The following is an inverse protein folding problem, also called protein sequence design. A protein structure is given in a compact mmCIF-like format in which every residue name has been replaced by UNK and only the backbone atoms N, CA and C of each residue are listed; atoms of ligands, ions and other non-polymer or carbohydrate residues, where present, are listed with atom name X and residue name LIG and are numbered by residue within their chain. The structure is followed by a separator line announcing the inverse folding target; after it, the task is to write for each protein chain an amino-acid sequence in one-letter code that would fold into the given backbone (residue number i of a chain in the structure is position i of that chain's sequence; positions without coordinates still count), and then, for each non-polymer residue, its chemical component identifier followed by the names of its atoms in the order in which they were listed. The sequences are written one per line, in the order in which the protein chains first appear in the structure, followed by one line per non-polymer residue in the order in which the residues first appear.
data_IF_190544288948
#
_entry.id   IF_190544288948
#
_cell.length_a   1.000
_cell.length_b   1.000
_cell.length_c   1.000
_cell.angle_alpha   90.00
_cell.angle_beta   90.00
_cell.angle_gamma   90.00
#
_symmetry.space_group_name_H-M   'P 1'
#
loop_
_entity.id
_entity.type
_entity.pdbx_description
1 polymer ?
#
# COMPACT_ATOMS: atom_id res chain seq x y z
N UNK A 1 9.80 -8.02 20.68
CA UNK A 1 8.24 -7.88 19.73
C UNK A 1 8.84 -6.90 19.39
N UNK A 2 8.52 -6.73 17.84
CA UNK A 2 9.10 -5.57 16.92
C UNK A 2 7.27 -5.18 16.84
N UNK A 3 7.25 -3.73 17.28
CA UNK A 3 6.07 -3.10 17.00
C UNK A 3 6.01 -2.49 15.71
N UNK A 4 4.48 -3.38 15.29
CA UNK A 4 3.85 -2.58 13.91
C UNK A 4 3.73 -1.30 13.86
N UNK A 5 4.47 -0.64 12.50
CA UNK A 5 3.80 1.03 12.51
C UNK A 5 2.79 1.07 11.85
N UNK A 6 2.26 1.89 11.52
CA UNK A 6 0.42 2.00 10.81
C UNK A 6 1.34 2.62 9.08
N UNK A 7 2.32 3.33 9.23
CA UNK A 7 3.04 3.56 8.15
C UNK A 7 3.68 2.36 7.03
N UNK A 8 4.32 1.59 8.39
CA UNK A 8 4.70 0.63 7.44
C UNK A 8 3.99 -0.88 7.25
N UNK A 9 2.39 -0.44 7.42
CA UNK A 9 1.57 -1.58 6.92
C UNK A 9 0.94 -0.87 5.97
N UNK A 10 0.70 0.12 5.65
CA UNK A 10 -0.18 1.49 4.82
C UNK A 10 1.17 0.84 3.44
N UNK A 11 2.55 0.85 3.54
CA UNK A 11 3.53 1.03 2.74
C UNK A 11 3.29 -1.16 1.86
N UNK A 12 3.24 -1.46 2.92
CA UNK A 12 3.24 -3.27 2.57
C UNK A 12 1.75 -3.14 1.80
N UNK A 13 0.60 -2.41 2.09
CA UNK A 13 -0.83 -2.56 1.39
C UNK A 13 -0.41 -1.82 -0.11
N UNK A 14 -0.26 -0.91 0.03
CA UNK A 14 0.49 -0.28 -1.00
C UNK A 14 0.91 -1.16 -2.43
N UNK A 15 2.28 -1.79 -1.98
CA UNK A 15 2.98 -2.35 -2.86
C UNK A 15 1.68 -4.10 -3.17
N UNK A 16 1.17 -4.61 -1.90
CA UNK A 16 0.56 -5.67 -2.17
C UNK A 16 -0.60 -5.06 -3.45
N UNK A 17 -0.80 -3.54 -3.49
CA UNK A 17 -1.89 -4.01 -4.13
C UNK A 17 -1.27 -3.01 -6.05
N UNK A 18 -0.26 -2.95 -5.59
CA UNK A 18 0.35 -2.76 -6.71
C UNK A 18 0.59 -3.91 -7.45
N UNK A 19 1.05 -4.96 -6.76
CA UNK A 19 1.67 -5.96 -7.62
C UNK A 19 0.39 -7.33 -7.75
N UNK A 20 -0.31 -6.88 -7.55
CA UNK A 20 -1.83 -7.47 -7.92
C UNK A 20 -2.62 -6.42 -9.58
N UNK A 21 -1.99 -5.48 -9.17
CA UNK A 21 -3.19 -4.49 -10.32
C UNK A 21 -2.25 -5.38 -11.21
N UNK A 22 -0.53 -5.30 -11.48
CA UNK A 22 0.25 -5.53 -12.51
C UNK A 22 -0.24 -7.25 -13.21
N UNK A 23 -0.97 -7.91 -11.79
CA UNK A 23 -0.95 -8.87 -12.82
C UNK A 23 -2.50 -9.09 -13.04
N UNK A 24 -2.78 -7.93 -13.20
CA UNK A 24 -4.79 -8.08 -13.45
C UNK A 24 -5.49 -8.12 -12.85
N UNK A 25 -5.38 -8.05 -11.10
CA UNK A 25 -6.09 -7.93 -10.42
C UNK A 25 -6.48 -6.80 -9.86
N UNK A 26 -7.58 -6.82 -10.38
CA UNK A 26 -8.73 -5.13 -9.78
C UNK A 26 -9.24 -5.48 -8.36
N UNK A 27 -9.90 -6.30 -8.31
CA UNK A 27 -10.27 -6.64 -6.89
C UNK A 27 -9.65 -7.59 -6.25
N UNK A 28 -10.11 -7.02 -4.79
CA UNK A 28 -10.03 -8.39 -4.07
C UNK A 28 -10.93 -8.62 -2.97
N UNK A 29 -11.14 -10.06 -2.13
CA UNK A 29 -11.78 -9.73 -1.08
C UNK A 29 -11.53 -9.18 -0.16
N UNK A 30 -12.46 -8.36 0.69
CA UNK A 30 -11.73 -7.78 2.18
C UNK A 30 -11.62 -9.05 3.09
N UNK A 31 -12.27 -9.50 3.25
CA UNK A 31 -11.69 -10.69 4.65
C UNK A 31 -10.42 -11.97 4.28
N UNK A 32 -10.08 -11.46 2.73
CA UNK A 32 -9.02 -12.56 2.89
C UNK A 32 -7.28 -11.43 2.54
N UNK A 33 -7.68 -10.06 3.10
CA UNK A 33 -6.76 -9.14 2.55
C UNK A 33 -5.64 -9.23 3.77
N UNK A 34 -6.05 -9.12 5.43
CA UNK A 34 -5.59 -9.78 6.68
C UNK A 34 -4.42 -11.08 6.39
N UNK A 35 -4.80 -11.74 5.82
CA UNK A 35 -4.29 -13.33 6.24
C UNK A 35 -3.08 -13.44 4.60
N UNK A 36 -3.27 -12.92 3.39
CA UNK A 36 -2.58 -12.67 2.48
C UNK A 36 -1.08 -11.46 2.85
N UNK A 37 -1.66 -10.53 3.44
CA UNK A 37 -0.43 -9.44 3.67
C UNK A 37 0.36 -10.39 5.20
N UNK A 38 0.06 -10.51 5.96
CA UNK A 38 0.77 -11.36 7.10
C UNK A 38 1.48 -12.51 6.42
N UNK A 39 1.14 -13.29 5.34
CA UNK A 39 1.78 -14.50 4.78
C UNK A 39 3.07 -13.73 3.97
N UNK A 40 2.84 -12.56 3.43
CA UNK A 40 3.61 -12.08 2.47
C UNK A 40 4.81 -11.22 3.20
N UNK A 41 4.07 -10.09 3.98
CA UNK A 41 5.32 -9.25 4.22
C UNK A 41 5.42 -9.27 5.88
N UNK A 42 4.42 -10.06 6.58
CA UNK A 42 5.00 -10.39 8.12
C UNK A 42 5.35 -11.98 8.43
N UNK A 43 5.53 -12.62 7.77
CA UNK A 43 5.85 -13.99 7.76
C UNK A 43 6.85 -14.62 8.86
N UNK A 44 8.17 -13.72 9.19
CA UNK A 44 8.63 -14.07 10.45
C UNK A 44 8.63 -13.33 11.59
N UNK A 45 7.49 -12.40 11.79
CA UNK A 45 7.20 -11.00 12.43
C UNK A 45 6.24 -12.28 13.36
N UNK A 46 6.19 -12.51 14.69
CA UNK A 46 5.02 -12.93 15.64
C UNK A 46 4.34 -11.67 15.49
N UNK A 47 3.20 -11.77 14.88
CA UNK A 47 2.20 -10.39 14.10
C UNK A 47 0.33 -11.05 15.19
N UNK A 48 0.12 -10.70 15.95
CA UNK A 48 -1.34 -10.53 16.04
C UNK A 48 -2.52 -9.87 15.21
N UNK A 49 -3.08 -10.81 14.86
CA UNK A 49 -4.05 -10.80 13.57
C UNK A 49 -5.03 -9.80 14.37
N UNK A 50 -5.65 -10.06 15.76
CA UNK A 50 -6.22 -8.85 16.02
C UNK A 50 -5.98 -7.00 15.89
N UNK A 51 -4.61 -7.32 16.04
CA UNK A 51 -3.96 -5.75 16.49
C UNK A 51 -3.91 -5.60 15.04
N UNK A 52 -3.00 -6.34 14.09
CA UNK A 52 -2.74 -5.68 12.58
C UNK A 52 -4.46 -5.75 11.81
N UNK A 53 -5.35 -6.67 11.77
CA UNK A 53 -6.58 -6.14 11.69
C UNK A 53 -7.23 -4.72 11.72
N UNK A 54 -6.60 -4.30 13.02
CA UNK A 54 -7.24 -3.09 13.63
C UNK A 54 -6.11 -2.01 12.89
N UNK A 55 -5.16 -2.22 12.72
CA UNK A 55 -4.22 -1.33 12.27
C UNK A 55 -4.62 -1.11 10.89
N UNK A 56 -5.03 -2.21 9.98
CA UNK A 56 -5.30 -2.65 8.22
C UNK A 56 -6.51 -2.05 8.30
N UNK A 57 -7.26 -1.51 9.08
CA UNK A 57 -8.56 -0.56 9.10
C UNK A 57 -9.09 0.68 9.08
N UNK A 58 -7.52 1.28 9.81
CA UNK A 58 -7.06 2.39 9.88
C UNK A 58 -6.51 2.82 8.33
N UNK A 59 -5.72 1.95 8.00
CA UNK A 59 -4.65 2.01 6.64
C UNK A 59 -5.65 1.81 5.51
N UNK A 60 -7.15 1.21 5.73
CA UNK A 60 -8.17 1.25 4.32
C UNK A 60 -8.46 2.42 4.60
N UNK A 61 -9.15 3.41 5.48
CA UNK A 61 -9.69 4.30 5.58
C UNK A 61 -9.11 5.50 5.10
N UNK A 62 -7.66 5.56 5.26
CA UNK A 62 -6.51 6.62 4.68
C UNK A 62 -6.28 6.23 3.47
N UNK A 63 -6.65 5.18 2.37
CA UNK A 63 -6.15 4.95 1.05
C UNK A 63 -7.39 5.37 0.35
N UNK A 64 -8.75 5.02 1.17
CA UNK A 64 -10.58 5.56 0.60
C UNK A 64 -10.17 6.79 0.65
N UNK A 65 -9.72 7.71 1.73
CA UNK A 65 -10.17 9.19 1.66
C UNK A 65 -8.66 9.78 0.38
N UNK A 66 -7.76 9.04 -0.02
CA UNK A 66 -6.72 9.87 -0.53
C UNK A 66 -7.28 9.53 -2.01
N UNK A 67 -8.03 8.28 -2.14
CA UNK A 67 -8.83 7.83 -3.50
C UNK A 67 -7.53 6.46 -4.21
N UNK A 68 -6.61 6.08 -3.64
CA UNK A 68 -6.15 4.86 -4.22
C UNK A 68 -6.67 3.80 -4.02
N UNK A 69 -8.27 3.10 -3.50
CA UNK A 69 -8.58 2.20 -3.37
C UNK A 69 -10.12 2.91 -3.44
N UNK A 70 -10.99 2.01 -3.62
CA UNK A 70 -12.69 2.22 -3.60
C UNK A 70 -12.67 1.04 -2.59
N UNK A 71 -13.62 0.98 -1.34
CA UNK A 71 -14.76 -0.45 -0.71
C UNK A 71 -15.36 -0.59 -1.43
N UNK A 72 -16.26 -1.60 -1.55
CA UNK A 72 -17.29 -1.63 -2.46
C UNK A 72 -18.08 -3.40 -1.63
N UNK A 73 -18.92 -2.91 -0.92
CA UNK A 73 -18.96 -4.60 0.34
C UNK A 73 -18.40 -5.62 0.43
N UNK A 74 -18.17 -6.23 0.08
CA UNK A 74 -17.01 -7.54 0.54
C UNK A 74 -15.75 -7.09 -0.31
N UNK A 75 -15.83 -6.38 -0.93
CA UNK A 75 -14.28 -6.36 -2.01
C UNK A 75 -13.55 -4.89 -1.71
N UNK A 76 -12.45 -4.84 -1.80
CA UNK A 76 -11.70 -3.67 -1.78
C UNK A 76 -11.29 -3.58 -3.89
N UNK A 77 -11.88 -2.56 -4.39
CA UNK A 77 -11.62 -2.45 -5.61
C UNK A 77 -10.13 -1.53 -5.81
N UNK A 78 -9.21 -1.81 -6.81
CA UNK A 78 -7.76 -0.83 -6.98
C UNK A 78 -8.42 -0.19 -8.18
N UNK A 79 -8.07 1.20 -7.90
CA UNK A 79 -8.17 2.91 -8.83
C UNK A 79 -7.07 2.38 -10.02
N UNK A 80 -7.04 2.43 -11.23
CA UNK A 80 -6.59 2.46 -11.94
C UNK A 80 -5.13 3.49 -12.05
N UNK A 81 -4.11 3.23 -12.29
CA UNK A 81 -2.73 4.47 -12.58
C UNK A 81 -2.25 4.03 -11.30
N UNK A 82 -2.16 3.28 -10.70
CA UNK A 82 -0.85 3.71 -9.31
C UNK A 82 0.91 3.80 -9.88
N UNK A 83 1.34 3.97 -9.62
CA UNK A 83 2.68 4.02 -9.73
C UNK A 83 3.72 3.81 -8.85
N UNK A 84 4.47 3.18 -9.27
CA UNK A 84 5.81 3.28 -8.07
C UNK A 84 6.97 4.09 -8.60
N UNK A 85 7.40 5.03 -7.70
CA UNK A 85 8.32 6.24 -7.54
C UNK A 85 9.35 5.87 -6.62
N UNK A 86 10.44 6.53 -7.16
CA UNK A 86 11.21 6.56 -6.12
C UNK A 86 11.82 8.37 -5.44
N UNK A 87 11.88 8.34 -4.54
CA UNK A 87 12.19 9.67 -4.11
C UNK A 87 14.02 10.01 -4.79
N UNK A 88 14.15 11.01 -5.56
CA UNK A 88 15.46 11.08 -5.56
C UNK A 88 16.70 11.91 -4.44
N UNK A 89 15.84 12.29 -3.56
CA UNK A 89 16.84 13.15 -2.33
C UNK A 89 16.57 11.45 -1.29
N UNK A 90 15.23 11.08 -0.63
CA UNK A 90 16.11 10.53 0.37
C UNK A 90 15.54 8.61 0.20
N UNK A 91 15.86 8.39 -1.72
CA UNK A 91 15.86 7.10 -2.30
C UNK A 91 14.63 6.40 -1.52
N UNK A 92 13.15 7.05 -1.08
CA UNK A 92 11.96 5.89 -0.56
C UNK A 92 11.52 5.70 -2.12
N UNK A 93 11.46 4.26 -2.07
CA UNK A 93 10.08 4.23 -2.81
C UNK A 93 8.71 3.95 -2.97
N UNK A 94 8.00 5.02 -3.13
CA UNK A 94 6.43 5.56 -2.92
C UNK A 94 5.38 4.45 -4.18
N UNK A 95 4.52 4.29 -3.66
CA UNK A 95 3.46 3.57 -4.15
C UNK A 95 2.17 4.64 -4.90
N UNK A 96 1.94 5.67 -5.41
CA UNK A 96 0.89 6.50 -5.57
C UNK A 96 -0.08 6.32 -6.78
N UNK A 97 -1.44 6.96 -6.23
CA UNK A 97 -2.67 6.53 -6.85
C UNK A 97 -2.45 7.79 -8.11
N UNK A 98 -3.36 7.46 -8.96
CA UNK A 98 -3.53 8.87 -9.73
C UNK A 98 -3.83 10.11 -9.33
N UNK A 99 -5.05 10.21 -7.96
CA UNK A 99 -5.54 11.32 -7.81
C UNK A 99 -4.56 11.87 -6.55
N UNK A 100 -3.42 11.35 -6.43
CA UNK A 100 -2.68 11.79 -5.30
C UNK A 100 -1.31 12.61 -5.78
N UNK A 101 -1.68 13.42 -4.96
CA UNK A 101 -0.08 14.48 -5.01
C UNK A 101 1.10 13.56 -5.45
N UNK A 102 2.01 14.00 -6.19
CA UNK A 102 3.16 13.42 -6.29
C UNK A 102 4.23 13.51 -5.65
N UNK A 103 4.01 13.52 -4.37
CA UNK A 103 5.15 13.74 -3.30
C UNK A 103 5.73 12.61 -2.62
N UNK A 104 7.02 12.86 -2.60
CA UNK A 104 7.34 11.56 -1.66
C UNK A 104 6.69 11.29 -0.08
N UNK A 105 6.30 9.98 -0.25
CA UNK A 105 5.22 9.52 1.57
C UNK A 105 6.27 10.32 2.78
N UNK A 106 7.64 10.08 2.62
CA UNK A 106 8.72 10.43 3.80
C UNK A 106 8.83 11.41 3.94
N UNK A 107 10.02 12.11 2.67
CA UNK A 107 10.11 13.13 3.03
C UNK A 107 9.51 14.85 2.15
N UNK A 108 8.61 14.33 1.60
CA UNK A 108 7.53 15.32 1.00
C UNK A 108 8.43 16.21 -0.07
N UNK A 109 9.13 15.60 -0.63
CA UNK A 109 9.86 16.02 -2.01
C UNK A 109 9.44 15.85 -3.17
N UNK A 110 9.07 16.38 -3.94
CA UNK A 110 8.59 16.43 -5.25
C UNK A 110 9.06 15.68 -6.13
N UNK A 111 10.24 15.28 -6.27
CA UNK A 111 11.18 15.13 -7.24
C UNK A 111 11.36 13.31 -7.39
N UNK A 112 10.10 12.90 -7.91
CA UNK A 112 10.09 11.41 -7.80
C UNK A 112 9.93 11.05 -9.41
N UNK A 113 10.35 9.78 -9.26
CA UNK A 113 11.35 9.42 -10.57
C UNK A 113 10.53 7.67 -10.33
N UNK A 114 10.40 7.60 -11.77
CA UNK A 114 9.74 6.01 -12.02
C UNK A 114 10.28 4.68 -11.36
N UNK A 115 10.32 4.06 -10.75
CA UNK A 115 10.96 2.86 -10.08
C UNK A 115 10.61 1.35 -10.97
N UNK A 116 11.14 0.63 -11.27
CA UNK A 116 12.75 1.15 -11.84
C UNK A 116 12.88 2.05 -13.21
N UNK A 117 14.15 2.89 -12.74
CA UNK A 117 14.32 3.48 -13.86
C UNK A 117 14.42 2.94 -14.95
N UNK A 118 13.95 3.24 -16.34
CA UNK A 118 13.86 2.84 -17.83
C UNK A 118 14.93 3.36 -18.77
N UNK A 119 16.12 2.79 -18.69
CA UNK A 119 17.07 3.25 -19.57
C UNK A 119 16.92 2.79 -20.91
#
# INVERSE_FOLDING_TARGET
MSKIEINEIEWYFRDFLFKNHKRGVSQLQSKTIPNNMIETYLRYRNADLGHFSSILEIVLENLISSKFIERRDNFVAIRDGISRLQCSKCYYVCYLGNLESKICLRCQCTELDTFPKKH
#
